data_IF_642335133491
#
_entry.id   IF_642335133491
#
_cell.length_a   1.000
_cell.length_b   1.000
_cell.length_c   1.000
_cell.angle_alpha   90.00
_cell.angle_beta   90.00
_cell.angle_gamma   90.00
#
_symmetry.space_group_name_H-M   'P 1'
#
loop_
_entity.id
_entity.type
_entity.pdbx_description
1 polymer ?
#
# COMPACT_ATOMS: atom_id res chain seq x y z
N UNK A 1 -56.52 -48.88 -17.48
CA UNK A 1 -56.24 -47.67 -17.16
C UNK A 1 -55.15 -47.25 -17.69
N UNK A 2 -55.10 -46.28 -18.87
CA UNK A 2 -53.94 -46.24 -20.08
C UNK A 2 -53.58 -44.53 -19.31
N UNK A 3 -52.62 -44.64 -18.49
CA UNK A 3 -51.78 -43.06 -18.17
C UNK A 3 -51.11 -42.70 -19.35
N UNK A 4 -51.84 -41.95 -20.12
CA UNK A 4 -51.41 -40.53 -20.51
C UNK A 4 -50.19 -39.79 -20.20
N UNK A 5 -48.74 -40.06 -20.61
CA UNK A 5 -47.73 -39.43 -20.07
C UNK A 5 -47.78 -38.05 -20.73
N UNK A 6 -48.12 -36.69 -20.10
CA UNK A 6 -47.45 -36.03 -20.44
C UNK A 6 -46.15 -35.80 -20.92
N UNK A 7 -45.63 -35.59 -21.90
CA UNK A 7 -44.59 -34.82 -22.37
C UNK A 7 -43.84 -33.69 -21.79
N UNK A 8 -43.67 -33.19 -21.07
CA UNK A 8 -43.23 -31.50 -20.38
C UNK A 8 -42.20 -31.11 -21.27
N UNK A 9 -42.73 -30.05 -22.18
CA UNK A 9 -41.67 -29.82 -23.55
C UNK A 9 -40.54 -28.99 -22.92
N UNK A 10 -39.37 -29.58 -22.52
CA UNK A 10 -38.21 -28.74 -21.72
C UNK A 10 -37.86 -27.71 -22.66
N UNK A 11 -37.95 -26.48 -22.51
CA UNK A 11 -38.09 -24.98 -23.13
C UNK A 11 -36.48 -25.42 -23.25
N UNK A 12 -35.86 -25.73 -24.53
CA UNK A 12 -34.32 -25.71 -23.88
C UNK A 12 -33.89 -23.93 -24.18
N UNK A 13 -32.61 -23.18 -23.83
CA UNK A 13 -32.59 -21.54 -24.21
C UNK A 13 -31.96 -21.97 -25.76
N UNK A 14 -32.51 -20.98 -26.48
CA UNK A 14 -32.45 -20.71 -27.98
C UNK A 14 -30.70 -19.80 -27.67
N UNK A 15 -30.18 -20.44 -29.04
CA UNK A 15 -28.46 -19.60 -29.09
C UNK A 15 -28.82 -17.88 -29.43
N UNK A 16 -29.55 -17.79 -29.44
CA UNK A 16 -30.31 -16.10 -29.86
C UNK A 16 -29.91 -15.36 -28.54
N UNK A 17 -31.26 -15.78 -27.86
CA UNK A 17 -30.93 -15.51 -26.45
C UNK A 17 -29.81 -15.21 -25.37
N UNK A 18 -29.01 -16.46 -25.64
CA UNK A 18 -27.34 -16.30 -25.61
C UNK A 18 -26.63 -15.15 -26.19
N UNK A 19 -26.64 -15.28 -27.31
CA UNK A 19 -25.55 -14.20 -27.98
C UNK A 19 -26.32 -12.59 -27.70
N UNK A 20 -27.41 -12.53 -27.11
CA UNK A 20 -28.35 -11.28 -26.75
C UNK A 20 -27.38 -11.00 -25.02
N UNK A 21 -27.62 -11.85 -24.50
CA UNK A 21 -27.18 -11.30 -23.09
C UNK A 21 -25.19 -11.14 -23.11
N UNK A 22 -24.27 -12.34 -23.79
CA UNK A 22 -23.08 -11.48 -23.92
C UNK A 22 -22.98 -10.14 -24.87
N UNK A 23 -23.66 -9.81 -25.98
CA UNK A 23 -23.31 -8.51 -25.81
C UNK A 23 -23.76 -7.28 -25.04
N UNK A 24 -24.55 -7.79 -24.52
CA UNK A 24 -24.85 -6.71 -23.40
C UNK A 24 -24.04 -6.95 -22.25
N UNK A 25 -23.42 -7.70 -21.71
CA UNK A 25 -22.19 -7.44 -21.05
C UNK A 25 -20.77 -7.54 -21.58
N UNK A 26 -20.73 -7.24 -23.14
CA UNK A 26 -19.37 -6.63 -23.43
C UNK A 26 -19.60 -4.96 -23.40
N UNK A 27 -20.45 -4.63 -23.83
CA UNK A 27 -20.71 -3.07 -24.04
C UNK A 27 -20.72 -2.87 -22.45
N UNK A 28 -21.20 -3.47 -21.40
CA UNK A 28 -21.27 -2.92 -19.65
C UNK A 28 -19.93 -3.12 -18.88
N UNK A 29 -19.32 -3.92 -19.97
CA UNK A 29 -17.81 -4.38 -19.39
C UNK A 29 -16.75 -3.45 -20.21
N UNK A 30 -16.95 -2.72 -21.46
CA UNK A 30 -16.17 -1.88 -22.02
C UNK A 30 -16.49 -0.62 -21.12
N UNK A 31 -17.01 -0.15 -20.69
CA UNK A 31 -17.48 0.70 -19.77
C UNK A 31 -16.53 0.98 -18.06
N UNK A 32 -17.03 -0.35 -17.53
CA UNK A 32 -16.70 -0.46 -16.70
C UNK A 32 -15.44 -1.01 -16.24
N UNK A 33 -14.72 -1.84 -17.03
CA UNK A 33 -13.17 -2.18 -16.73
C UNK A 33 -12.29 -1.16 -16.70
N UNK A 34 -12.31 -0.34 -17.96
CA UNK A 34 -11.47 0.73 -17.49
C UNK A 34 -11.36 1.75 -16.05
N UNK A 35 -13.21 2.48 -15.59
CA UNK A 35 -13.25 2.70 -14.52
C UNK A 35 -12.64 1.97 -13.25
N UNK A 36 -13.08 0.57 -13.38
CA UNK A 36 -12.73 0.01 -12.62
C UNK A 36 -10.98 -0.16 -11.83
N UNK A 37 -10.80 -0.40 -12.90
CA UNK A 37 -8.82 -0.14 -12.89
C UNK A 37 -8.49 1.10 -12.44
N UNK A 38 -9.37 1.91 -13.16
CA UNK A 38 -8.64 3.60 -12.10
C UNK A 38 -9.00 3.50 -10.45
N UNK A 39 -10.42 3.18 -10.21
CA UNK A 39 -10.69 3.21 -8.91
C UNK A 39 -9.40 2.07 -7.95
N UNK A 40 -9.64 1.07 -8.61
CA UNK A 40 -8.46 0.19 -7.43
C UNK A 40 -7.85 1.09 -7.80
N UNK A 41 -6.30 1.37 -8.46
CA UNK A 41 -5.00 2.42 -8.47
C UNK A 41 -5.26 3.31 -7.55
N UNK A 42 -5.97 3.87 -7.39
CA UNK A 42 -6.46 5.18 -6.48
C UNK A 42 -6.64 4.85 -5.21
N UNK A 43 -7.19 3.42 -4.91
CA UNK A 43 -7.31 2.60 -3.77
C UNK A 43 -6.22 2.35 -3.15
N UNK A 44 -5.82 1.80 -3.91
CA UNK A 44 -3.88 1.27 -3.66
C UNK A 44 -2.95 2.23 -3.18
N UNK A 45 -3.23 3.63 -3.90
CA UNK A 45 -2.22 5.04 -3.39
C UNK A 45 -2.38 5.42 -2.05
N UNK A 46 -4.29 5.56 -1.90
CA UNK A 46 -4.60 5.88 -0.37
C UNK A 46 -4.23 4.91 0.36
N UNK A 47 -4.36 3.43 0.16
CA UNK A 47 -3.63 2.88 1.11
C UNK A 47 -2.44 3.16 1.64
N UNK A 48 -1.39 2.94 0.75
CA UNK A 48 -0.37 3.36 1.07
C UNK A 48 0.30 4.70 1.48
N UNK A 49 -0.45 5.82 1.33
CA UNK A 49 -0.66 7.17 2.21
C UNK A 49 -0.90 6.84 3.50
N UNK A 50 -1.88 6.23 3.60
CA UNK A 50 -2.77 5.48 5.16
C UNK A 50 -1.79 5.13 6.05
N UNK A 51 -0.67 3.68 5.07
CA UNK A 51 0.28 3.17 5.78
C UNK A 51 1.43 4.04 5.95
N UNK A 52 1.88 4.72 4.93
CA UNK A 52 3.04 5.85 5.42
C UNK A 52 2.97 7.01 6.63
N UNK A 53 1.48 7.10 6.63
CA UNK A 53 1.10 8.11 7.76
C UNK A 53 1.05 7.57 9.23
N UNK A 54 1.02 6.19 9.18
CA UNK A 54 1.26 5.25 10.33
C UNK A 54 2.21 4.84 10.87
N UNK A 55 3.56 4.57 9.33
CA UNK A 55 5.14 4.91 9.85
C UNK A 55 5.42 6.25 10.48
N UNK A 56 4.97 7.11 9.71
CA UNK A 56 5.79 8.32 10.04
C UNK A 56 4.98 8.76 11.79
N UNK A 57 3.50 8.39 12.02
CA UNK A 57 3.61 8.57 13.49
C UNK A 57 4.00 7.95 14.67
N UNK A 58 4.17 6.62 14.13
CA UNK A 58 5.36 5.78 15.10
C UNK A 58 6.62 6.06 14.71
N UNK A 59 7.14 6.63 14.24
CA UNK A 59 8.45 6.79 13.90
C UNK A 59 8.66 8.57 14.56
N UNK A 60 7.90 9.54 14.58
CA UNK A 60 7.30 10.74 15.51
C UNK A 60 7.44 10.09 16.97
N UNK A 61 6.60 9.06 17.30
CA UNK A 61 6.40 9.00 18.92
C UNK A 61 7.64 8.22 19.28
N UNK A 62 8.93 7.69 18.46
CA UNK A 62 9.83 7.09 19.16
C UNK A 62 11.20 8.12 19.20
N UNK A 63 10.60 9.27 18.33
CA UNK A 63 11.61 10.00 18.29
C UNK A 63 11.75 10.81 20.06
N UNK A 64 9.89 10.99 20.06
CA UNK A 64 9.70 11.86 21.30
C UNK A 64 10.08 11.18 22.50
N UNK A 65 10.38 9.64 22.54
CA UNK A 65 10.82 8.67 23.43
C UNK A 65 11.96 8.98 23.76
N UNK A 66 12.82 9.13 22.46
CA UNK A 66 14.18 9.39 22.38
C UNK A 66 14.71 8.06 21.79
N UNK A 67 14.09 7.09 21.28
CA UNK A 67 14.03 6.16 20.71
C UNK A 67 14.95 5.69 19.57
N UNK A 68 14.87 7.05 18.63
CA UNK A 68 15.02 7.56 17.19
C UNK A 68 16.16 9.06 18.08
N UNK A 69 17.47 8.98 17.48
CA UNK A 69 17.73 10.24 17.82
C UNK A 69 18.22 11.18 16.56
N UNK A 70 17.38 11.72 15.88
CA UNK A 70 18.09 12.57 14.40
C UNK A 70 19.34 13.21 14.65
N UNK A 71 20.35 13.15 13.69
CA UNK A 71 21.96 13.49 13.83
C UNK A 71 22.10 14.08 12.51
N UNK A 72 23.07 14.50 12.48
CA UNK A 72 23.35 15.59 11.32
C UNK A 72 23.39 14.15 10.17
N UNK A 73 23.55 13.29 10.45
CA UNK A 73 23.39 12.35 8.96
C UNK A 73 21.85 11.69 9.03
N UNK A 74 21.38 11.44 8.11
CA UNK A 74 20.17 10.74 7.58
C UNK A 74 20.37 9.35 8.50
N UNK A 75 19.54 8.68 9.45
CA UNK A 75 18.97 7.92 9.95
C UNK A 75 17.55 6.94 9.25
N UNK A 76 17.95 5.75 8.65
CA UNK A 76 17.05 5.27 7.36
C UNK A 76 16.54 3.60 7.80
N UNK A 77 15.14 3.54 7.78
CA UNK A 77 15.09 2.00 8.05
C UNK A 77 13.91 2.03 6.75
N UNK A 78 14.34 0.29 6.18
CA UNK A 78 13.39 -0.32 5.37
C UNK A 78 12.66 -0.94 5.87
N UNK A 79 11.49 -1.02 6.05
CA UNK A 79 10.22 -1.85 5.98
C UNK A 79 9.74 -2.99 4.89
N UNK A 80 10.21 -4.35 5.39
CA UNK A 80 10.17 -5.63 4.57
C UNK A 80 9.38 -6.38 5.36
N UNK A 81 8.44 -6.79 4.51
CA UNK A 81 7.72 -8.26 5.25
C UNK A 81 7.93 -8.68 5.93
N UNK A 82 7.24 -7.75 7.09
CA UNK A 82 7.26 -7.76 8.42
C UNK A 82 8.34 -7.85 9.29
N UNK A 83 9.50 -7.70 9.02
CA UNK A 83 10.84 -7.00 9.67
C UNK A 83 11.26 -5.43 9.17
N UNK A 84 11.61 -4.58 10.02
CA UNK A 84 12.35 -3.73 9.87
C UNK A 84 13.94 -3.27 10.49
N UNK A 85 14.50 -2.99 9.05
CA UNK A 85 15.78 -3.18 9.27
C UNK A 85 16.56 -1.45 8.64
N UNK A 86 17.35 -1.71 9.76
CA UNK A 86 18.22 -0.07 9.93
C UNK A 86 19.17 -0.27 8.68
N UNK A 87 19.70 1.43 7.71
CA UNK A 87 20.56 0.89 6.77
C UNK A 87 21.65 0.72 7.42
N UNK A 88 22.41 -0.53 6.67
CA UNK A 88 24.02 -0.93 6.67
C UNK A 88 25.36 0.23 6.68
N UNK A 89 24.91 1.49 6.57
CA UNK A 89 25.90 2.41 6.56
C UNK A 89 25.23 3.40 7.99
N UNK A 90 24.09 3.17 8.22
CA UNK A 90 23.95 3.72 9.50
C UNK A 90 23.90 2.64 10.81
N UNK A 91 23.93 1.65 10.48
CA UNK A 91 23.86 0.03 11.62
C UNK A 91 25.27 0.27 12.44
N UNK A 92 26.17 1.14 12.63
CA UNK A 92 27.49 1.13 13.12
C UNK A 92 27.33 1.97 13.95
N UNK A 93 26.52 2.82 14.33
CA UNK A 93 26.52 3.53 16.04
C UNK A 93 25.40 3.07 16.42
N UNK A 94 25.89 2.94 18.47
CA UNK A 94 24.72 1.95 18.97
C UNK A 94 23.48 2.59 19.38
N UNK A 95 23.40 4.05 19.12
CA UNK A 95 22.09 4.50 19.39
C UNK A 95 21.41 5.05 18.22
N UNK A 96 21.17 4.39 17.11
CA UNK A 96 20.58 5.37 15.92
C UNK A 96 19.73 3.61 15.22
N UNK A 97 20.05 2.73 14.92
CA UNK A 97 19.72 1.70 14.37
C UNK A 97 18.99 0.66 14.44
N UNK A 98 19.66 -0.55 15.33
CA UNK A 98 18.97 -2.01 15.39
C UNK A 98 18.04 -2.06 17.06
N UNK A 99 18.48 -1.28 17.29
CA UNK A 99 17.37 -0.89 18.58
C UNK A 99 16.25 -0.35 18.52
N UNK A 100 16.50 1.29 17.81
CA UNK A 100 15.65 1.58 16.88
C UNK A 100 14.58 0.86 15.96
N UNK A 101 14.98 0.15 14.99
CA UNK A 101 14.41 -0.71 14.14
C UNK A 101 13.48 -1.81 14.54
N UNK A 102 14.03 -2.43 15.87
CA UNK A 102 12.99 -3.33 16.88
C UNK A 102 12.23 -2.44 17.37
N UNK A 103 12.52 -1.06 18.06
CA UNK A 103 11.22 -0.73 18.49
C UNK A 103 10.67 -0.08 17.16
N UNK A 104 10.54 0.34 16.44
CA UNK A 104 9.56 0.68 15.31
C UNK A 104 8.76 -0.34 15.15
N UNK A 105 9.77 -1.53 14.70
CA UNK A 105 9.27 -3.22 13.95
C UNK A 105 7.36 -3.36 15.47
N UNK A 106 8.21 -2.57 17.18
CA UNK A 106 7.40 -3.50 17.86
C UNK A 106 5.69 -2.49 18.22
N UNK A 107 6.07 -1.44 17.71
CA UNK A 107 5.22 -0.42 17.51
C UNK A 107 3.97 -0.43 16.74
N UNK A 108 4.71 -0.65 15.46
CA UNK A 108 3.84 -1.06 14.21
C UNK A 108 3.03 -1.85 14.15
N UNK A 109 3.31 -3.05 15.10
CA UNK A 109 2.48 -4.43 15.12
C UNK A 109 2.25 -5.02 14.06
N UNK A 110 2.59 -4.76 12.75
CA UNK A 110 1.83 -5.45 11.60
C UNK A 110 2.65 -4.26 10.42
N UNK A 111 3.78 -4.35 9.59
CA UNK A 111 4.55 -3.81 8.70
C UNK A 111 3.84 -3.78 7.42
N UNK A 112 3.31 -2.84 7.32
CA UNK A 112 2.72 -2.29 5.96
C UNK A 112 3.43 -2.91 5.28
N UNK A 113 3.14 -3.35 3.74
CA UNK A 113 3.35 -3.54 2.37
C UNK A 113 2.65 -2.49 1.34
N UNK A 114 3.21 -1.81 0.84
CA UNK A 114 2.80 -0.74 -0.81
C UNK A 114 2.32 -1.44 -1.26
N UNK A 115 1.47 -0.94 -1.99
CA UNK A 115 0.56 -1.80 -3.09
C UNK A 115 0.18 -0.99 -4.09
N UNK A 116 0.71 0.14 -4.38
CA UNK A 116 0.56 0.79 -5.68
C UNK A 116 1.82 0.61 -6.74
N UNK A 117 2.88 0.24 -6.05
CA UNK A 117 4.07 0.31 -6.80
C UNK A 117 4.48 -1.72 -6.21
N UNK A 118 4.40 -2.70 -7.23
CA UNK A 118 4.71 -4.11 -7.18
C UNK A 118 6.38 -4.32 -6.88
N UNK A 119 6.61 -5.35 -5.73
CA UNK A 119 7.74 -5.47 -5.23
C UNK A 119 8.79 -3.98 -4.13
N UNK A 120 7.96 -3.43 -3.91
CA UNK A 120 8.60 -2.26 -3.51
C UNK A 120 8.22 -2.28 -1.69
N UNK A 121 9.49 -1.56 -0.99
CA UNK A 121 9.34 -1.76 0.64
C UNK A 121 8.88 0.00 0.86
N UNK A 122 8.38 0.11 1.91
CA UNK A 122 8.05 1.31 2.64
C UNK A 122 9.87 1.98 3.27
N UNK A 123 10.55 2.84 3.24
CA UNK A 123 11.40 3.51 3.89
C UNK A 123 11.32 4.82 4.00
N UNK A 124 11.72 4.57 5.78
CA UNK A 124 11.32 5.80 6.48
C UNK A 124 12.95 6.50 6.81
N UNK A 125 12.68 7.60 6.64
CA UNK A 125 14.25 8.44 6.58
C UNK A 125 13.73 9.56 7.54
N UNK A 126 14.66 9.35 8.92
CA UNK A 126 14.90 10.94 9.96
C UNK A 126 16.07 11.39 9.47
N UNK A 127 15.70 12.68 9.46
CA UNK A 127 17.09 13.71 9.36
C UNK A 127 16.78 15.31 9.88
N UNK A 128 17.79 15.70 10.12
CA UNK A 128 17.79 17.34 10.83
C UNK A 128 18.24 17.28 12.31
N UNK A 129 18.08 18.09 12.93
CA UNK A 129 18.83 17.83 14.30
C UNK A 129 17.67 17.83 15.44
N UNK A 130 18.33 17.09 17.01
CA UNK A 130 17.03 17.08 17.93
C UNK A 130 16.02 18.00 18.01
N UNK A 131 16.09 19.76 17.45
CA UNK A 131 15.55 20.51 17.75
C UNK A 131 14.26 20.50 16.80
N UNK A 132 14.87 19.68 15.77
CA UNK A 132 13.85 20.26 14.22
C UNK A 132 13.76 18.85 13.61
N UNK A 133 13.85 17.53 13.90
CA UNK A 133 13.43 16.67 13.42
C UNK A 133 13.01 16.59 11.84
N UNK A 134 13.40 16.08 10.87
CA UNK A 134 12.45 15.66 9.82
C UNK A 134 12.33 14.09 9.15
N UNK A 135 10.87 13.85 9.19
CA UNK A 135 10.39 12.58 9.04
C UNK A 135 10.29 12.47 7.51
N UNK A 136 10.45 12.00 6.56
CA UNK A 136 10.24 11.35 5.05
C UNK A 136 9.41 9.54 4.87
N UNK A 137 8.46 9.42 4.64
CA UNK A 137 8.48 8.10 4.15
C UNK A 137 8.56 8.03 2.56
N UNK A 138 8.66 7.22 2.16
CA UNK A 138 9.19 6.65 0.68
C UNK A 138 8.91 5.52 0.66
N UNK A 139 8.37 5.46 -0.98
CA UNK A 139 8.41 3.79 -1.61
C UNK A 139 9.05 3.70 -2.40
N UNK A 140 10.23 2.89 -2.03
CA UNK A 140 11.44 3.00 -2.94
C UNK A 140 12.44 3.96 -3.19
N UNK A 141 13.21 3.80 -4.37
CA UNK A 141 14.42 4.65 -3.94
C UNK A 141 14.24 6.26 -4.46
N UNK A 142 12.96 7.13 -5.04
CA UNK A 142 12.77 8.31 -4.93
C UNK A 142 11.58 8.82 -4.78
N UNK A 143 10.36 7.68 -4.24
CA UNK A 143 8.51 8.06 -4.06
C UNK A 143 9.08 8.39 -2.53
N UNK A 144 8.75 9.37 -2.76
CA UNK A 144 8.05 10.61 -1.58
C UNK A 144 6.62 10.35 -1.41
N UNK A 145 5.73 9.69 -0.04
CA UNK A 145 4.65 9.68 0.20
C UNK A 145 3.98 10.35 1.03
N UNK A 146 4.63 10.63 2.28
CA UNK A 146 4.28 10.97 3.15
C UNK A 146 5.91 11.85 4.37
N UNK A 147 5.14 13.20 4.41
CA UNK A 147 4.40 14.34 4.55
C UNK A 147 4.08 14.84 3.33
N UNK A 148 4.81 15.03 2.63
CA UNK A 148 4.70 15.33 1.28
C UNK A 148 4.37 14.73 0.00
N UNK A 149 3.87 14.20 -0.61
CA UNK A 149 3.35 13.33 -1.71
C UNK A 149 4.24 13.64 -2.60
N UNK A 150 4.87 12.99 -3.66
CA UNK A 150 5.47 13.17 -5.00
C UNK A 150 4.28 12.90 -6.14
N UNK A 151 4.30 13.72 -7.05
CA UNK A 151 3.24 14.11 -8.00
C UNK A 151 2.73 12.94 -8.52
N UNK A 152 3.49 11.81 -8.83
CA UNK A 152 2.72 10.39 -8.63
C UNK A 152 1.55 9.90 -8.06
N UNK A 153 1.75 10.45 -6.67
CA UNK A 153 0.88 10.05 -5.37
C UNK A 153 -0.45 11.43 -5.46
N UNK A 154 -0.49 12.04 -5.70
CA UNK A 154 -1.32 13.63 -5.59
C UNK A 154 -2.55 13.25 -6.38
N UNK A 155 -3.74 12.86 -5.22
CA UNK A 155 -4.30 12.06 -5.76
C UNK A 155 -5.99 12.87 -7.16
N UNK A 156 -5.17 14.21 -6.90
CA UNK A 156 -6.27 15.79 -6.95
C UNK A 156 -5.82 16.32 -9.02
N UNK A 157 -5.64 15.60 -9.45
CA UNK A 157 -5.08 15.94 -10.66
C UNK A 157 -5.74 14.83 -12.15
#
# INVERSE_FOLDING_TARGET
>A
MNKKRQNKKNKGFTLIELIIVIAIIAILAAIAIPNFLSIQRKARVKADIASAKTIYDATSALIAEGKIVPSSGDVTFTLDDGKVTPNPEDAKEPKTNANAANALQSYLQTIPKPESIANQKFEVTVSGEENSPKIQVKIGDNTNVYPEASEDYKLNK
#
